data_IF_242657556635
#
_entry.id   IF_242657556635
#
_cell.length_a   1.000
_cell.length_b   1.000
_cell.length_c   1.000
_cell.angle_alpha   90.00
_cell.angle_beta   90.00
_cell.angle_gamma   90.00
#
_symmetry.space_group_name_H-M   'P 1'
#
loop_
_entity.id
_entity.type
_entity.pdbx_description
1 polymer ?
#
# COMPACT_ATOMS: atom_id res chain seq x y z
N UNK A 1 -27.80 -17.85 -35.37
CA UNK A 1 -26.71 -17.21 -35.32
C UNK A 1 -25.95 -17.50 -33.48
N UNK A 2 -26.93 -17.06 -33.16
CA UNK A 2 -26.38 -17.00 -31.72
C UNK A 2 -25.97 -17.99 -31.13
N UNK A 3 -26.37 -19.75 -31.14
CA UNK A 3 -25.93 -20.74 -31.24
C UNK A 3 -24.18 -21.02 -31.61
N UNK A 4 -24.66 -20.71 -32.52
CA UNK A 4 -22.67 -20.51 -33.56
C UNK A 4 -21.81 -19.75 -32.76
N UNK A 5 -21.77 -18.86 -31.48
CA UNK A 5 -20.95 -17.69 -31.25
C UNK A 5 -20.92 -18.70 -29.53
N UNK A 6 -21.96 -19.16 -29.19
CA UNK A 6 -21.87 -20.20 -27.91
C UNK A 6 -20.68 -21.29 -27.97
N UNK A 7 -21.07 -21.99 -29.46
CA UNK A 7 -19.57 -22.80 -29.65
C UNK A 7 -18.54 -22.78 -29.80
N UNK A 8 -18.50 -21.10 -30.49
CA UNK A 8 -16.70 -20.39 -30.34
C UNK A 8 -16.27 -20.29 -28.85
N UNK A 9 -17.14 -19.39 -28.09
CA UNK A 9 -17.01 -19.08 -26.95
C UNK A 9 -16.48 -20.13 -25.91
N UNK A 10 -17.12 -21.26 -26.01
CA UNK A 10 -17.19 -23.00 -25.90
C UNK A 10 -15.38 -23.40 -26.63
N UNK A 11 -15.14 -23.08 -27.57
CA UNK A 11 -13.62 -23.54 -27.92
C UNK A 11 -12.58 -22.37 -27.19
N UNK A 12 -13.25 -21.43 -27.75
CA UNK A 12 -12.14 -20.57 -26.77
C UNK A 12 -11.53 -20.57 -25.41
N UNK A 13 -13.06 -21.10 -24.75
CA UNK A 13 -12.86 -21.60 -23.15
C UNK A 13 -11.23 -23.10 -23.27
N UNK A 14 -9.79 -22.98 -23.75
CA UNK A 14 -9.06 -23.56 -23.45
C UNK A 14 -9.44 -23.77 -21.44
N UNK A 15 -9.74 -25.16 -21.45
CA UNK A 15 -9.66 -25.53 -19.90
C UNK A 15 -8.27 -25.25 -19.22
N UNK A 16 -8.00 -23.82 -18.67
CA UNK A 16 -7.09 -24.02 -17.77
C UNK A 16 -7.05 -24.79 -17.02
N UNK A 17 -6.90 -26.10 -16.56
CA UNK A 17 -6.95 -27.36 -15.82
C UNK A 17 -6.53 -28.56 -16.33
N UNK A 18 -6.36 -29.19 -17.08
CA UNK A 18 -6.05 -30.49 -17.97
C UNK A 18 -4.88 -30.44 -17.82
N UNK A 19 -3.44 -30.41 -17.10
CA UNK A 19 -2.31 -30.57 -17.25
C UNK A 19 -1.97 -30.30 -16.10
N UNK A 20 -1.58 -29.44 -14.37
CA UNK A 20 -0.76 -29.30 -13.91
C UNK A 20 -1.75 -29.68 -12.44
N UNK A 21 -1.37 -30.82 -12.48
CA UNK A 21 -1.78 -31.53 -10.92
C UNK A 21 -0.41 -31.01 -9.95
N UNK A 22 0.19 -30.22 -9.45
CA UNK A 22 0.83 -29.51 -9.12
C UNK A 22 0.27 -28.82 -7.63
N UNK A 23 0.59 -30.48 -6.61
CA UNK A 23 0.32 -29.91 -5.40
C UNK A 23 0.85 -28.27 -4.94
N UNK A 24 1.83 -27.41 -5.21
CA UNK A 24 1.77 -26.52 -5.18
C UNK A 24 0.94 -25.47 -5.70
N UNK A 25 1.31 -24.33 -4.12
CA UNK A 25 -0.52 -23.32 -3.94
C UNK A 25 0.34 -22.13 -5.35
N UNK A 26 1.71 -22.08 -5.25
CA UNK A 26 1.99 -20.85 -6.45
C UNK A 26 3.31 -21.45 -7.10
N UNK A 27 3.25 -20.98 -8.59
CA UNK A 27 4.37 -21.27 -9.51
C UNK A 27 5.89 -21.22 -9.22
N UNK A 28 6.01 -20.41 -8.18
CA UNK A 28 7.91 -19.68 -7.77
C UNK A 28 7.91 -19.50 -6.34
N UNK A 29 9.52 -19.63 -6.00
CA UNK A 29 9.69 -19.49 -4.86
C UNK A 29 9.09 -18.47 -4.22
N UNK A 30 8.67 -17.64 -2.66
CA UNK A 30 8.30 -16.49 -2.17
C UNK A 30 9.33 -15.71 -2.42
N UNK A 31 10.61 -15.65 -2.14
CA UNK A 31 11.82 -14.99 -2.47
C UNK A 31 11.53 -13.87 -3.66
N UNK A 32 11.43 -15.02 -5.09
CA UNK A 32 11.27 -14.44 -5.86
C UNK A 32 10.56 -13.18 -6.21
N UNK A 33 9.18 -14.00 -5.98
CA UNK A 33 7.73 -13.38 -6.09
C UNK A 33 7.97 -12.05 -5.32
N UNK A 34 8.56 -11.85 -4.28
CA UNK A 34 8.69 -10.69 -3.05
C UNK A 34 9.65 -9.95 -3.61
N UNK A 35 10.64 -10.33 -4.09
CA UNK A 35 11.63 -9.31 -5.05
C UNK A 35 11.62 -8.08 -6.03
N UNK A 36 10.76 -9.32 -7.27
CA UNK A 36 9.48 -8.29 -8.14
C UNK A 36 8.59 -7.74 -8.32
N UNK A 37 8.00 -8.10 -6.80
CA UNK A 37 6.88 -7.37 -6.12
C UNK A 37 7.09 -5.73 -5.93
N UNK A 38 8.17 -5.66 -5.04
CA UNK A 38 8.98 -4.74 -4.56
C UNK A 38 9.86 -4.22 -5.67
N UNK A 39 10.32 -4.49 -6.51
CA UNK A 39 10.54 -3.71 -7.27
C UNK A 39 9.85 -3.05 -8.13
N UNK A 40 8.28 -3.42 -8.86
CA UNK A 40 7.10 -3.06 -9.19
C UNK A 40 6.70 -2.04 -8.03
N UNK A 41 6.24 -2.23 -7.10
CA UNK A 41 5.78 -1.55 -6.47
C UNK A 41 6.45 -0.43 -6.00
N UNK A 42 7.98 -0.48 -6.05
CA UNK A 42 8.96 0.81 -6.40
C UNK A 42 8.55 2.13 -7.63
N UNK A 43 8.58 1.36 -8.41
CA UNK A 43 8.57 1.64 -9.75
C UNK A 43 7.02 2.42 -9.53
N UNK A 44 6.48 2.05 -9.54
CA UNK A 44 4.92 2.66 -9.35
C UNK A 44 4.69 3.67 -7.94
N UNK A 45 5.55 3.67 -7.29
CA UNK A 45 5.20 4.44 -6.08
C UNK A 45 6.19 5.80 -6.55
N UNK A 46 7.16 5.66 -7.03
CA UNK A 46 8.06 6.68 -7.80
C UNK A 46 7.44 7.49 -8.66
N UNK A 47 6.25 6.68 -9.74
CA UNK A 47 5.48 7.67 -10.80
C UNK A 47 4.52 8.38 -10.20
N UNK A 48 3.98 7.99 -8.35
CA UNK A 48 2.68 8.87 -7.79
C UNK A 48 3.23 9.74 -6.85
N UNK A 49 4.62 9.77 -7.41
CA UNK A 49 5.44 11.06 -5.89
C UNK A 49 4.77 11.79 -6.34
N UNK A 50 4.05 12.50 -7.10
CA UNK A 50 3.80 14.03 -7.40
C UNK A 50 2.73 13.90 -6.16
N UNK A 51 1.99 12.80 -5.93
CA UNK A 51 0.99 12.81 -4.53
C UNK A 51 1.75 12.74 -3.07
N UNK A 52 3.02 12.17 -3.16
CA UNK A 52 3.70 11.95 -2.02
C UNK A 52 4.44 13.64 -1.49
N UNK A 53 4.54 13.87 -2.74
CA UNK A 53 5.46 15.24 -2.25
C UNK A 53 4.63 16.12 -1.63
N UNK A 54 3.11 16.45 -1.97
CA UNK A 54 2.77 17.52 -1.05
C UNK A 54 1.86 17.08 -0.16
N UNK A 55 1.88 15.75 0.27
CA UNK A 55 1.96 15.35 1.74
C UNK A 55 3.44 15.73 2.50
N UNK A 56 4.58 15.64 2.04
CA UNK A 56 5.47 15.58 2.58
C UNK A 56 6.07 17.39 2.88
N UNK A 57 5.08 18.09 1.93
CA UNK A 57 5.04 19.67 2.45
C UNK A 57 3.83 19.90 3.85
N UNK A 58 3.21 18.80 3.29
CA UNK A 58 1.64 19.65 4.39
C UNK A 58 2.23 18.83 5.86
N UNK A 59 3.33 17.77 6.03
CA UNK A 59 3.60 17.07 7.01
C UNK A 59 4.65 18.34 7.66
N UNK A 60 5.38 18.71 7.09
CA UNK A 60 6.71 19.71 7.54
C UNK A 60 6.18 21.01 7.57
N UNK A 61 4.85 21.20 7.17
CA UNK A 61 4.22 22.45 7.64
C UNK A 61 3.50 22.28 9.05
N UNK A 62 2.69 21.12 9.37
CA UNK A 62 1.90 20.38 10.46
C UNK A 62 3.75 20.25 11.66
N UNK A 63 4.95 20.19 11.67
CA UNK A 63 5.62 19.36 11.70
C UNK A 63 6.07 21.59 12.62
N UNK A 64 6.35 22.26 11.90
CA UNK A 64 6.32 23.26 12.00
C UNK A 64 5.72 23.94 13.21
N UNK A 65 4.56 23.65 12.90
CA UNK A 65 2.94 24.45 13.82
C UNK A 65 3.17 23.84 14.91
N UNK A 66 3.54 22.50 15.26
CA UNK A 66 3.28 21.79 16.34
C UNK A 66 4.81 22.15 17.15
N UNK A 67 5.69 22.15 16.40
CA UNK A 67 7.27 22.79 17.12
C UNK A 67 7.28 23.93 17.95
N UNK A 68 6.99 24.93 16.97
CA UNK A 68 6.59 26.24 16.80
C UNK A 68 5.74 26.42 18.72
N UNK A 69 4.56 25.86 18.50
CA UNK A 69 3.66 26.05 19.77
C UNK A 69 4.53 25.52 20.82
N UNK A 70 4.89 24.19 21.13
CA UNK A 70 5.69 23.53 22.37
C UNK A 70 6.77 23.16 22.69
N UNK A 71 7.64 24.42 21.56
CA UNK A 71 9.04 24.69 21.87
C UNK A 71 9.33 25.01 23.29
N UNK A 72 8.61 25.96 23.74
CA UNK A 72 9.29 26.63 25.09
C UNK A 72 7.79 26.29 26.46
N UNK A 73 7.51 24.91 26.71
CA UNK A 73 6.60 24.80 27.82
C UNK A 73 7.79 24.72 29.08
N UNK A 74 7.68 25.53 30.03
CA UNK A 74 7.62 25.65 31.28
C UNK A 74 7.54 23.93 31.99
N UNK A 75 7.65 23.81 33.41
CA UNK A 75 7.29 22.58 34.42
C UNK A 75 6.25 22.89 35.20
N UNK A 76 5.10 23.51 34.66
CA UNK A 76 3.93 24.20 35.70
C UNK A 76 2.55 22.88 35.40
N UNK A 77 2.02 22.89 36.28
CA UNK A 77 0.70 21.51 36.47
C UNK A 77 -0.19 21.88 34.91
N UNK A 78 -0.40 23.03 34.20
CA UNK A 78 -1.45 23.52 33.64
C UNK A 78 -0.03 23.07 31.95
N UNK A 79 0.99 23.41 32.19
CA UNK A 79 1.45 22.81 31.17
C UNK A 79 1.88 21.34 30.36
N UNK A 80 1.65 20.66 31.51
CA UNK A 80 2.12 19.15 31.64
C UNK A 80 0.60 18.24 30.63
N UNK A 81 -0.47 18.67 31.36
CA UNK A 81 -1.94 19.10 30.31
C UNK A 81 -1.52 19.17 28.64
N UNK A 82 -1.05 20.35 28.63
CA UNK A 82 -0.66 20.79 27.42
C UNK A 82 0.33 19.85 26.42
N UNK A 83 1.22 19.49 26.99
CA UNK A 83 2.13 18.65 26.49
C UNK A 83 1.49 17.06 26.31
N UNK A 84 0.78 16.47 26.92
CA UNK A 84 -0.04 15.54 26.96
C UNK A 84 -0.92 15.26 25.51
N UNK A 85 -1.73 16.42 25.63
CA UNK A 85 -2.44 16.50 24.22
C UNK A 85 -1.29 16.70 22.88
N UNK A 86 -0.14 17.25 23.55
CA UNK A 86 0.77 17.07 21.89
C UNK A 86 1.35 16.25 21.43
N UNK A 87 1.63 15.35 22.71
CA UNK A 87 1.73 14.02 22.52
C UNK A 87 0.68 12.64 21.65
N UNK A 88 -0.59 13.15 22.10
CA UNK A 88 -1.95 12.45 21.53
C UNK A 88 -2.18 13.10 20.37
N UNK A 89 -2.37 14.25 19.85
CA UNK A 89 -2.10 14.70 18.95
C UNK A 89 -1.34 14.58 17.74
N UNK A 90 0.10 14.20 17.66
CA UNK A 90 0.92 13.98 17.47
C UNK A 90 1.32 12.51 16.82
N UNK A 91 0.81 12.14 17.53
CA UNK A 91 0.05 10.27 17.57
C UNK A 91 -0.88 9.78 16.47
N UNK A 92 -1.75 10.75 16.75
CA UNK A 92 -3.06 11.04 15.94
C UNK A 92 -2.75 10.97 14.40
N UNK A 93 -2.06 11.96 14.44
CA UNK A 93 -2.05 12.71 13.11
C UNK A 93 -0.87 11.55 12.25
N UNK A 94 -0.10 10.92 12.72
CA UNK A 94 0.81 9.82 12.33
C UNK A 94 0.01 8.79 11.06
N UNK A 95 -1.33 8.29 12.66
CA UNK A 95 -2.13 7.51 12.66
C UNK A 95 -2.64 7.61 10.77
N UNK A 96 -3.63 8.96 10.71
CA UNK A 96 -4.25 9.32 10.30
C UNK A 96 -3.40 9.74 8.75
N UNK A 97 -2.31 10.22 8.84
CA UNK A 97 -1.55 10.28 7.45
C UNK A 97 -1.53 8.72 6.82
N UNK A 98 -0.72 7.91 7.64
CA UNK A 98 -0.58 6.37 7.28
C UNK A 98 -1.98 5.64 6.55
N UNK A 99 -3.13 6.01 7.26
CA UNK A 99 -4.27 5.46 6.95
C UNK A 99 -4.81 6.31 5.03
N UNK A 100 -4.87 8.06 4.90
CA UNK A 100 -5.45 8.55 4.40
C UNK A 100 -4.09 8.42 2.74
N UNK A 101 -2.84 8.28 3.09
CA UNK A 101 -2.00 7.36 2.17
C UNK A 101 -2.16 6.68 1.63
N UNK A 102 -1.99 5.41 2.64
CA UNK A 102 -1.82 4.23 2.11
C UNK A 102 -3.52 3.66 1.66
N UNK A 103 -4.20 4.53 1.69
CA UNK A 103 -5.15 3.92 1.15
C UNK A 103 -5.56 4.23 -0.90
N UNK A 104 -5.30 5.73 -0.54
CA UNK A 104 -4.97 6.29 -2.04
C UNK A 104 -4.34 5.07 -3.00
N UNK A 105 -3.48 4.64 -2.35
CA UNK A 105 -2.30 3.51 -3.49
C UNK A 105 -3.06 2.63 -3.78
N UNK A 106 -3.85 1.76 -2.43
CA UNK A 106 -4.19 0.80 -2.41
C UNK A 106 -5.57 0.40 -3.40
N UNK A 107 -6.26 1.37 -3.67
CA UNK A 107 -7.41 1.67 -4.19
C UNK A 107 -7.41 1.72 -5.72
N UNK A 108 -5.99 2.42 -6.42
CA UNK A 108 -5.38 2.30 -7.30
C UNK A 108 -4.86 0.89 -8.12
N UNK A 109 -4.88 0.55 -7.42
CA UNK A 109 -3.96 -0.86 -7.41
C UNK A 109 -5.08 -2.47 -7.12
N UNK A 110 -6.31 -1.84 -6.51
CA UNK A 110 -7.19 -3.24 -6.70
C UNK A 110 -7.54 -3.85 -7.59
N UNK A 111 -8.00 -3.35 -8.81
CA UNK A 111 -7.83 -4.19 -10.15
C UNK A 111 -6.91 -4.61 -10.40
N UNK A 112 -5.41 -4.36 -10.58
CA UNK A 112 -4.63 -5.67 -10.93
C UNK A 112 -4.31 -6.72 -9.64
N UNK A 113 -4.20 -6.45 -8.28
CA UNK A 113 -4.54 -7.21 -7.51
C UNK A 113 -5.72 -8.78 -7.72
N UNK A 114 -7.01 -7.98 -7.75
CA UNK A 114 -8.32 -9.14 -7.80
C UNK A 114 -7.66 -10.10 -9.77
N UNK A 115 -7.02 -9.34 -10.50
CA UNK A 115 -6.38 -10.31 -11.83
C UNK A 115 -5.34 -11.26 -11.00
N UNK A 116 -4.31 -10.36 -10.43
CA UNK A 116 -3.40 -11.53 -10.19
C UNK A 116 -3.75 -12.37 -8.88
N UNK A 117 -4.25 -12.13 -8.12
CA UNK A 117 -4.93 -13.29 -7.79
C UNK A 117 -6.02 -14.02 -8.09
N UNK A 118 -6.85 -13.96 -9.05
CA UNK A 118 -7.32 -14.99 -10.25
C UNK A 118 -6.31 -16.14 -10.61
N UNK A 119 -5.21 -15.35 -11.04
CA UNK A 119 -4.37 -16.16 -11.63
C UNK A 119 -3.19 -16.88 -10.90
N UNK A 120 -3.42 -16.72 -9.17
CA UNK A 120 -2.37 -17.45 -8.20
C UNK A 120 -1.19 -17.23 -7.73
N UNK A 121 -1.08 -15.75 -8.91
CA UNK A 121 0.46 -15.25 -9.02
C UNK A 121 1.35 -15.45 -7.65
N UNK A 122 0.63 -15.24 -6.51
CA UNK A 122 1.78 -14.72 -5.31
C UNK A 122 0.51 -14.79 -3.82
N UNK A 123 0.86 -15.20 -2.87
CA UNK A 123 0.32 -14.74 -2.21
C UNK A 123 0.23 -13.65 -0.93
N UNK A 124 -1.34 -13.70 -0.71
CA UNK A 124 -1.77 -11.84 -0.46
C UNK A 124 -0.63 -11.34 0.89
N UNK A 125 -0.20 -12.14 1.78
CA UNK A 125 0.39 -11.26 2.80
C UNK A 125 1.81 -10.92 2.41
N UNK A 126 2.80 -11.32 1.09
CA UNK A 126 3.77 -11.26 0.59
C UNK A 126 3.39 -9.22 -0.38
N UNK A 127 2.28 -9.40 -0.83
CA UNK A 127 1.83 -8.16 -1.44
C UNK A 127 1.70 -6.79 0.03
N UNK A 128 1.30 -7.15 0.25
CA UNK A 128 1.33 -5.92 1.97
C UNK A 128 2.54 -5.86 2.37
N UNK A 129 3.40 -6.71 2.13
CA UNK A 129 4.75 -6.56 2.89
C UNK A 129 5.97 -6.12 2.49
N UNK A 130 5.46 -6.14 0.60
CA UNK A 130 5.99 -5.45 -0.33
C UNK A 130 5.54 -4.43 -0.49
N UNK A 131 4.52 -3.64 0.15
CA UNK A 131 4.36 -2.63 -0.06
C UNK A 131 4.50 -1.41 1.10
N UNK A 132 4.45 -2.42 2.13
CA UNK A 132 5.34 -1.83 3.33
C UNK A 132 6.78 -1.64 3.35
N UNK A 133 7.11 -2.02 2.79
CA UNK A 133 8.83 -2.11 2.09
C UNK A 133 8.98 -0.84 1.29
N UNK A 134 8.28 -0.99 0.30
CA UNK A 134 8.29 0.27 -0.97
C UNK A 134 7.83 1.76 0.00
N UNK A 135 7.19 1.57 1.16
CA UNK A 135 6.58 2.99 1.18
C UNK A 135 8.06 3.49 2.56
N UNK A 136 8.80 2.95 3.34
CA UNK A 136 9.76 3.47 4.00
C UNK A 136 10.47 4.10 3.21
N UNK A 137 10.75 4.34 2.42
CA UNK A 137 12.37 5.26 1.87
C UNK A 137 11.42 6.71 1.60
N UNK A 138 9.82 6.74 1.31
CA UNK A 138 9.31 7.97 1.36
C UNK A 138 8.54 7.96 2.48
N UNK A 139 8.85 7.54 3.74
CA UNK A 139 8.66 8.34 4.92
C UNK A 139 9.50 9.30 6.01
N UNK A 140 10.47 8.67 5.14
CA UNK A 140 12.02 9.54 5.96
C UNK A 140 12.32 10.84 4.80
#
# INVERSE_FOLDING_TARGET
>A
QHQLLQQDLARLMVPVGEGLSTSIRYPSSVWRQSLFLLKRATVIYYRSAGYNFVRSVLTLAFAVVFGTVYWRLEWTQSEVFARMSWLYTTTFYIGLTFLISGLSVHLNERPMFYRERAARTYASWVYGLCYQIAEVPYII
#
